data_IF_904765563096
#
_entry.id   IF_904765563096
#
_cell.length_a   1.000
_cell.length_b   1.000
_cell.length_c   1.000
_cell.angle_alpha   90.00
_cell.angle_beta   90.00
_cell.angle_gamma   90.00
#
_symmetry.space_group_name_H-M   'P 1'
#
loop_
_entity.id
_entity.type
_entity.pdbx_description
1 polymer ?
#
# COMPACT_ATOMS: atom_id res chain seq x y z
N UNK A 1 3.74 66.09 -23.62
CA UNK A 1 4.82 66.98 -23.30
C UNK A 1 5.31 66.58 -22.21
N UNK A 2 6.85 66.50 -22.19
CA UNK A 2 8.21 65.51 -23.01
C UNK A 2 9.26 65.45 -21.80
N UNK A 3 9.63 64.09 -22.06
CA UNK A 3 10.67 63.41 -22.48
C UNK A 3 12.01 63.28 -21.70
N UNK A 4 12.49 61.95 -22.51
CA UNK A 4 13.58 61.21 -21.70
C UNK A 4 14.87 61.39 -21.06
N UNK A 5 15.36 60.84 -20.40
CA UNK A 5 16.48 60.69 -20.46
C UNK A 5 17.33 59.46 -20.10
N UNK A 6 17.54 58.39 -20.81
CA UNK A 6 18.43 56.90 -20.71
C UNK A 6 20.24 57.53 -20.34
N UNK A 7 20.18 56.05 -20.01
CA UNK A 7 21.73 55.44 -20.05
C UNK A 7 22.10 55.39 -18.65
N UNK A 8 23.43 54.84 -17.86
CA UNK A 8 23.88 53.25 -18.72
C UNK A 8 23.67 52.06 -17.70
N UNK A 9 23.99 50.96 -18.20
CA UNK A 9 24.01 49.53 -17.49
C UNK A 9 25.41 49.36 -16.84
N UNK A 10 25.62 48.94 -16.17
CA UNK A 10 26.78 47.49 -15.77
C UNK A 10 25.76 46.63 -14.26
N UNK A 11 26.00 45.61 -14.22
CA UNK A 11 25.98 44.50 -15.06
C UNK A 11 26.50 43.62 -14.11
N UNK A 12 25.56 42.18 -14.03
CA UNK A 12 25.55 41.11 -13.20
C UNK A 12 24.53 40.68 -13.39
N UNK A 13 24.74 38.91 -14.32
CA UNK A 13 24.19 37.66 -14.51
C UNK A 13 24.29 36.68 -13.39
N UNK A 14 22.96 36.15 -13.42
CA UNK A 14 22.76 35.81 -12.55
C UNK A 14 23.36 33.99 -11.87
N UNK A 15 23.15 34.21 -10.82
CA UNK A 15 24.00 32.68 -10.17
C UNK A 15 22.39 32.19 -10.16
N UNK A 16 22.85 30.69 -10.80
CA UNK A 16 21.68 29.66 -10.56
C UNK A 16 21.59 29.15 -9.88
N UNK A 17 20.93 27.61 -9.73
CA UNK A 17 20.51 26.82 -9.33
C UNK A 17 19.23 27.23 -7.90
N UNK A 18 17.84 27.27 -8.56
CA UNK A 18 16.88 26.49 -7.49
C UNK A 18 16.32 25.70 -7.94
N UNK A 19 17.19 24.30 -7.85
CA UNK A 19 16.29 23.16 -7.97
C UNK A 19 15.75 22.76 -6.66
N UNK A 20 14.66 23.15 -6.47
CA UNK A 20 13.48 22.81 -5.50
C UNK A 20 14.21 21.34 -5.11
N UNK A 21 14.00 20.83 -3.59
CA UNK A 21 14.38 19.46 -3.14
C UNK A 21 12.78 18.60 -3.38
N UNK A 22 11.55 18.85 -3.79
CA UNK A 22 10.89 18.39 -4.24
C UNK A 22 11.65 17.85 -6.03
N UNK A 23 12.54 17.97 -6.69
CA UNK A 23 12.85 17.93 -8.15
C UNK A 23 13.78 16.23 -7.74
N UNK A 24 14.39 16.23 -6.60
CA UNK A 24 15.25 15.07 -6.35
C UNK A 24 14.50 13.56 -6.38
N UNK A 25 13.55 13.58 -5.41
CA UNK A 25 12.63 12.70 -5.08
C UNK A 25 11.78 12.23 -6.46
N UNK A 26 11.43 12.99 -7.51
CA UNK A 26 11.00 12.35 -8.96
C UNK A 26 12.00 11.43 -9.67
N UNK A 27 13.13 10.70 -9.02
CA UNK A 27 13.50 9.80 -10.07
C UNK A 27 12.70 8.55 -10.18
N UNK A 28 11.92 8.82 -11.17
CA UNK A 28 10.55 7.49 -11.05
C UNK A 28 10.01 8.25 -12.16
N UNK A 29 10.48 8.60 -13.64
CA UNK A 29 10.41 8.19 -15.04
C UNK A 29 11.35 9.17 -15.83
N UNK A 30 11.60 8.57 -16.54
CA UNK A 30 12.81 9.29 -17.76
C UNK A 30 13.94 9.50 -16.77
N UNK A 31 15.10 8.55 -16.92
CA UNK A 31 16.26 8.68 -17.05
C UNK A 31 17.32 8.25 -18.03
N UNK A 32 16.97 8.89 -19.40
CA UNK A 32 17.71 9.00 -20.54
C UNK A 32 18.75 10.11 -19.66
N UNK A 33 20.38 9.67 -19.32
CA UNK A 33 21.43 10.71 -19.52
C UNK A 33 22.74 9.42 -20.24
N UNK A 34 22.52 9.71 -21.46
CA UNK A 34 23.96 8.88 -22.20
C UNK A 34 24.69 9.94 -22.46
N UNK A 35 25.94 9.88 -21.82
CA UNK A 35 27.45 10.91 -22.73
C UNK A 35 28.18 10.17 -22.20
N UNK A 36 28.60 9.26 -22.82
CA UNK A 36 30.03 8.51 -23.03
C UNK A 36 30.58 9.00 -24.80
N UNK A 37 31.71 9.75 -24.79
CA UNK A 37 31.99 10.46 -25.88
C UNK A 37 33.00 9.00 -26.57
N UNK A 38 32.31 8.43 -27.40
CA UNK A 38 32.90 6.81 -27.73
C UNK A 38 32.22 6.97 -29.13
N UNK A 39 32.55 7.42 -30.59
CA UNK A 39 31.94 6.54 -31.82
C UNK A 39 31.72 4.65 -31.48
N UNK A 40 30.61 5.10 -32.07
CA UNK A 40 30.19 3.47 -32.23
C UNK A 40 28.80 3.64 -31.97
N UNK A 41 27.74 3.19 -33.30
CA UNK A 41 26.54 2.83 -33.30
C UNK A 41 26.21 1.81 -33.04
N UNK A 42 25.34 1.88 -31.67
CA UNK A 42 24.91 0.49 -30.80
C UNK A 42 23.38 1.13 -30.70
N UNK A 43 22.34 0.48 -31.52
CA UNK A 43 21.06 0.57 -31.44
C UNK A 43 20.87 -0.54 -30.17
N UNK A 44 21.25 -0.87 -29.26
CA UNK A 44 20.72 -1.02 -27.87
C UNK A 44 19.58 -0.71 -27.07
N UNK A 45 18.17 -0.63 -27.06
CA UNK A 45 17.16 -0.67 -26.19
C UNK A 45 17.62 -0.43 -24.56
N UNK A 46 17.55 0.35 -23.89
CA UNK A 46 18.55 0.80 -22.55
C UNK A 46 17.70 -0.85 -21.71
N UNK A 47 18.73 -1.81 -21.29
CA UNK A 47 18.38 -2.35 -20.32
C UNK A 47 18.17 -1.71 -19.02
N UNK A 48 16.78 -1.75 -18.51
CA UNK A 48 16.22 -1.52 -17.41
C UNK A 48 17.81 -2.20 -16.19
N UNK A 49 18.28 -1.25 -15.08
CA UNK A 49 19.09 -1.95 -13.85
C UNK A 49 18.35 -2.82 -13.44
N UNK A 50 17.05 -3.01 -13.33
CA UNK A 50 16.80 -4.42 -13.10
C UNK A 50 17.04 -5.98 -13.76
N UNK A 51 17.52 -5.34 -14.79
CA UNK A 51 17.48 -6.67 -15.64
C UNK A 51 18.74 -7.56 -15.70
N UNK A 52 19.62 -7.38 -14.73
CA UNK A 52 21.13 -7.80 -14.79
C UNK A 52 21.28 -9.17 -13.73
N UNK A 53 20.60 -9.38 -12.56
CA UNK A 53 20.64 -10.47 -11.85
C UNK A 53 19.40 -11.60 -11.92
N UNK A 54 19.67 -12.51 -11.19
CA UNK A 54 18.33 -13.79 -11.34
C UNK A 54 16.89 -13.26 -11.04
N UNK A 55 15.70 -12.92 -11.76
CA UNK A 55 14.56 -12.75 -11.29
C UNK A 55 13.97 -13.77 -10.68
N UNK A 56 13.97 -13.83 -9.39
CA UNK A 56 13.26 -14.86 -8.92
C UNK A 56 11.89 -14.78 -8.93
N UNK A 57 11.27 -13.65 -9.05
CA UNK A 57 10.05 -12.71 -8.76
C UNK A 57 8.74 -13.71 -9.42
N UNK A 58 7.46 -13.77 -9.27
CA UNK A 58 6.92 -14.44 -10.20
C UNK A 58 6.15 -13.84 -11.54
N UNK A 59 6.67 -12.39 -11.76
CA UNK A 59 6.51 -11.40 -12.97
C UNK A 59 8.03 -10.62 -13.11
N UNK A 60 7.70 -10.77 -14.31
CA UNK A 60 9.14 -10.54 -15.30
C UNK A 60 9.34 -8.75 -15.01
N UNK A 61 10.16 -8.03 -14.70
CA UNK A 61 10.14 -6.51 -14.74
C UNK A 61 9.08 -5.59 -15.15
N UNK A 62 8.99 -6.59 -16.69
CA UNK A 62 8.39 -5.94 -18.04
C UNK A 62 6.70 -6.13 -18.10
N UNK A 63 6.10 -7.17 -16.95
CA UNK A 63 5.22 -7.54 -16.99
C UNK A 63 4.15 -6.30 -16.62
N UNK A 64 2.98 -5.78 -17.11
CA UNK A 64 2.42 -4.76 -15.82
C UNK A 64 1.90 -5.75 -14.67
N UNK A 65 1.42 -4.85 -14.08
CA UNK A 65 1.15 -5.13 -12.43
C UNK A 65 0.06 -4.18 -11.92
N UNK A 66 -0.95 -4.13 -12.08
CA UNK A 66 -2.45 -3.01 -12.19
C UNK A 66 -2.69 -3.55 -10.58
N UNK A 67 -2.41 -2.69 -9.44
CA UNK A 67 -3.00 -2.55 -8.01
C UNK A 67 -4.08 -1.88 -7.77
N UNK A 68 -5.25 -2.16 -7.07
CA UNK A 68 -6.23 -1.71 -6.86
C UNK A 68 -6.30 -1.85 -5.28
N UNK A 69 -6.12 -0.48 -4.67
CA UNK A 69 -6.60 -0.22 -3.41
C UNK A 69 -7.84 0.07 -3.13
N UNK A 70 -8.35 -0.66 -2.47
CA UNK A 70 -10.32 -0.14 -1.72
C UNK A 70 -10.44 0.43 -1.02
N UNK A 71 -10.44 1.87 -0.77
CA UNK A 71 -10.72 2.82 -0.05
C UNK A 71 -12.51 3.01 0.61
N UNK A 72 -12.51 3.04 1.17
CA UNK A 72 -13.79 3.63 2.09
C UNK A 72 -13.95 4.34 3.53
N UNK A 73 -14.97 4.98 3.54
CA UNK A 73 -15.48 5.55 4.54
C UNK A 73 -14.84 5.33 5.97
N UNK A 74 -14.02 6.35 6.66
CA UNK A 74 -13.65 5.36 8.13
C UNK A 74 -12.44 4.79 8.23
N UNK A 75 -11.96 4.23 6.84
CA UNK A 75 -10.54 3.36 6.92
C UNK A 75 -9.21 3.77 7.43
N UNK A 76 -8.77 3.58 7.90
CA UNK A 76 -7.15 4.00 7.81
C UNK A 76 -6.16 4.17 6.94
N UNK A 77 -5.84 5.87 6.65
CA UNK A 77 -5.02 6.12 6.30
C UNK A 77 -3.64 5.35 5.96
N UNK A 78 -3.09 5.21 6.94
CA UNK A 78 -1.94 3.75 7.08
C UNK A 78 -1.94 2.82 6.65
N UNK A 79 -2.73 2.10 6.81
CA UNK A 79 -3.11 0.52 6.23
C UNK A 79 -2.76 0.67 4.86
N UNK A 80 -3.12 1.81 4.00
CA UNK A 80 -3.02 1.62 2.52
C UNK A 80 -1.60 2.60 2.00
N UNK A 81 -1.42 3.83 2.67
CA UNK A 81 -0.50 4.98 2.48
C UNK A 81 1.04 3.86 2.60
N UNK A 82 1.29 2.99 3.65
CA UNK A 82 2.76 1.97 3.65
C UNK A 82 3.02 1.74 2.43
N UNK A 83 1.41 0.45 2.07
CA UNK A 83 1.71 -0.41 1.11
C UNK A 83 1.59 0.42 -0.63
N UNK A 84 1.20 1.15 -0.58
CA UNK A 84 1.08 2.35 -1.62
C UNK A 84 2.30 2.87 -1.91
N UNK A 85 3.22 3.29 -0.96
CA UNK A 85 4.49 3.91 -1.04
C UNK A 85 5.77 2.43 -1.60
N UNK A 86 5.18 1.53 -1.07
CA UNK A 86 6.10 0.34 -1.87
C UNK A 86 5.93 -0.04 -3.29
N UNK A 87 4.46 -0.06 -3.66
CA UNK A 87 3.97 -0.69 -4.58
C UNK A 87 4.45 0.59 -6.16
N UNK A 88 4.00 1.55 -5.22
CA UNK A 88 4.66 2.78 -6.74
C UNK A 88 5.69 2.60 -7.21
N UNK A 89 6.98 2.12 -6.13
CA UNK A 89 8.03 2.13 -6.63
C UNK A 89 8.56 0.73 -7.35
N UNK A 90 7.67 0.11 -7.01
CA UNK A 90 7.95 -1.55 -8.07
C UNK A 90 7.89 -1.17 -9.97
N UNK A 91 8.65 -1.80 -10.48
CA UNK A 91 8.81 -1.70 -11.99
C UNK A 91 7.17 -1.90 -12.50
N UNK A 92 6.73 -1.42 -13.86
CA UNK A 92 5.60 -1.50 -14.39
C UNK A 92 4.48 -1.76 -13.65
N UNK A 93 4.24 -0.58 -12.88
CA UNK A 93 3.34 -1.13 -12.13
C UNK A 93 2.50 0.18 -11.63
N UNK A 94 1.34 -0.04 -11.87
CA UNK A 94 0.18 0.85 -11.62
C UNK A 94 -0.69 0.62 -10.50
N UNK A 95 -0.58 1.51 -9.63
CA UNK A 95 -1.40 1.61 -8.61
C UNK A 95 -2.80 3.03 -8.52
N UNK A 96 -3.78 2.04 -8.49
CA UNK A 96 -5.16 2.77 -8.62
C UNK A 96 -5.96 3.12 -6.92
N UNK A 97 -6.52 3.84 -6.66
CA UNK A 97 -7.44 4.02 -5.82
C UNK A 97 -9.06 3.84 -6.03
N UNK A 98 -9.61 3.03 -5.44
CA UNK A 98 -10.97 2.85 -5.68
C UNK A 98 -12.11 3.10 -4.43
N UNK A 99 -13.20 3.82 -5.00
CA UNK A 99 -14.34 3.59 -3.90
C UNK A 99 -15.41 3.35 -4.23
N UNK A 100 -16.49 3.08 -3.45
CA UNK A 100 -17.68 2.91 -4.10
C UNK A 100 -18.38 3.23 -4.65
N UNK A 101 -18.40 4.70 -4.50
CA UNK A 101 -19.06 6.05 -5.53
C UNK A 101 -17.63 6.69 -6.43
N UNK A 102 -16.44 6.08 -6.06
CA UNK A 102 -15.65 7.13 -6.46
C UNK A 102 -15.36 8.57 -5.93
N UNK A 103 -14.75 9.25 -6.65
CA UNK A 103 -14.37 10.94 -5.65
C UNK A 103 -13.52 11.45 -4.42
N UNK A 104 -14.37 11.94 -3.75
CA UNK A 104 -13.62 12.06 -2.18
C UNK A 104 -14.10 11.30 -1.47
N UNK A 105 -13.52 10.59 -0.42
CA UNK A 105 -13.34 9.37 0.64
C UNK A 105 -13.28 10.11 2.07
N UNK A 106 -14.18 10.34 3.41
CA UNK A 106 -13.72 10.24 4.49
C UNK A 106 -13.32 9.60 5.15
N UNK A 107 -11.64 9.74 5.60
CA UNK A 107 -11.31 8.63 6.35
C UNK A 107 -11.63 8.62 7.73
N UNK A 108 -10.76 8.17 8.34
CA UNK A 108 -10.21 8.23 10.04
C UNK A 108 -9.67 9.88 10.51
N UNK A 109 -9.72 9.95 11.84
CA UNK A 109 -9.61 11.32 11.72
C UNK A 109 -9.53 12.78 11.02
N UNK A 110 -10.50 13.24 10.24
CA UNK A 110 -10.80 13.92 9.58
C UNK A 110 -9.72 14.02 8.44
N UNK A 111 -9.36 12.77 7.89
CA UNK A 111 -8.21 13.18 6.33
C UNK A 111 -9.36 12.45 5.08
N UNK A 112 -9.44 13.63 4.37
CA UNK A 112 -10.22 13.54 3.02
C UNK A 112 -9.10 12.89 1.65
N UNK A 113 -9.11 11.76 1.75
CA UNK A 113 -8.33 11.33 0.16
C UNK A 113 -9.29 10.94 -1.00
N UNK A 114 -8.61 11.85 -2.31
CA UNK A 114 -9.49 12.30 -3.16
C UNK A 114 -9.62 11.66 -4.28
N UNK A 115 -10.06 11.70 -5.66
CA UNK A 115 -9.58 11.36 -7.10
C UNK A 115 -9.62 9.83 -6.97
N UNK A 116 -10.62 9.36 -6.63
CA UNK A 116 -11.24 7.77 -5.95
C UNK A 116 -11.87 7.48 -7.62
N UNK A 117 -11.50 6.27 -7.96
CA UNK A 117 -12.20 5.60 -9.13
C UNK A 117 -13.38 5.10 -8.75
N UNK A 118 -14.54 4.70 -9.26
CA UNK A 118 -15.29 3.84 -8.97
C UNK A 118 -15.02 2.59 -9.16
N UNK A 119 -15.51 1.34 -8.02
CA UNK A 119 -15.30 0.20 -8.20
C UNK A 119 -16.21 -0.77 -9.21
N UNK A 120 -16.86 0.08 -9.40
CA UNK A 120 -18.11 -0.14 -10.86
C UNK A 120 -17.20 -0.71 -11.80
N UNK A 121 -16.48 0.75 -11.65
CA UNK A 121 -16.07 1.37 -13.53
C UNK A 121 -14.62 0.65 -13.20
N UNK A 122 -14.08 -0.78 -12.41
CA UNK A 122 -12.74 -1.14 -12.61
C UNK A 122 -13.56 -3.03 -12.95
N UNK A 123 -12.60 -3.25 -14.45
CA UNK A 123 -13.10 -5.02 -15.01
C UNK A 123 -11.95 -5.87 -14.06
N UNK A 124 -11.16 -5.56 -14.11
CA UNK A 124 -9.78 -6.60 -13.62
C UNK A 124 -9.22 -5.97 -12.59
N UNK A 125 -8.18 -6.74 -11.93
CA UNK A 125 -6.92 -5.65 -11.27
C UNK A 125 -5.58 -7.39 -10.90
N UNK A 126 -4.32 -6.84 -11.24
CA UNK A 126 -3.28 -7.62 -10.60
C UNK A 126 -2.98 -8.02 -9.51
N UNK A 127 -3.82 -7.33 -8.59
CA UNK A 127 -3.80 -7.10 -7.07
C UNK A 127 -4.82 -6.40 -6.46
N UNK A 128 -5.57 -6.70 -5.58
CA UNK A 128 -6.51 -6.21 -5.12
C UNK A 128 -6.32 -5.76 -3.10
N UNK A 129 -6.19 -4.25 -2.97
CA UNK A 129 -5.50 -4.19 -1.08
C UNK A 129 -7.07 -4.01 -0.91
N UNK A 130 -7.52 -4.40 0.09
CA UNK A 130 -8.52 -3.54 1.33
C UNK A 130 -7.68 -3.30 2.74
N UNK A 131 -7.45 -1.98 2.77
CA UNK A 131 -7.06 -1.46 4.14
C UNK A 131 -8.34 -2.22 5.45
N UNK A 132 -8.11 -1.80 7.01
CA UNK A 132 -8.91 -1.47 7.42
C UNK A 132 -9.04 -0.40 8.11
N UNK A 133 -9.50 0.04 9.33
CA UNK A 133 -10.48 1.05 9.92
C UNK A 133 -11.24 0.78 10.86
N UNK A 134 -11.02 1.92 11.82
CA UNK A 134 -11.68 2.26 12.95
C UNK A 134 -13.16 1.81 13.06
N UNK A 135 -13.85 2.06 11.85
CA UNK A 135 -15.51 1.75 11.57
C UNK A 135 -15.08 1.00 10.00
N UNK A 136 -16.32 0.02 10.21
CA UNK A 136 -16.14 -1.30 9.24
C UNK A 136 -17.65 -0.83 8.48
N UNK A 137 -18.73 0.11 9.06
CA UNK A 137 -20.10 0.02 8.50
C UNK A 137 -20.47 0.38 7.13
N UNK A 138 -19.03 1.52 6.17
CA UNK A 138 -19.34 1.42 4.73
C UNK A 138 -18.92 -0.25 4.34
N UNK A 139 -17.65 -0.71 4.47
CA UNK A 139 -17.11 -1.63 3.97
C UNK A 139 -17.97 -2.91 3.94
N UNK A 140 -18.87 -2.70 5.57
CA UNK A 140 -19.59 -4.10 5.28
C UNK A 140 -20.96 -4.44 4.99
N UNK A 141 -21.53 -3.53 3.97
CA UNK A 141 -22.70 -3.58 3.30
C UNK A 141 -22.62 -4.07 2.03
N UNK A 142 -23.64 -4.62 1.60
CA UNK A 142 -23.90 -5.45 0.69
C UNK A 142 -23.39 -4.90 -0.69
N UNK A 143 -23.41 -3.83 -1.65
CA UNK A 143 -23.37 -2.94 -2.39
C UNK A 143 -21.72 -2.86 -2.29
N UNK A 144 -20.70 -2.63 -1.04
CA UNK A 144 -19.63 -2.56 -1.04
C UNK A 144 -18.92 -4.11 -1.23
N UNK A 145 -19.05 -4.90 -0.71
CA UNK A 145 -18.94 -6.49 -0.70
C UNK A 145 -19.41 -7.35 -1.99
N UNK A 146 -20.21 -6.53 -3.00
CA UNK A 146 -20.64 -7.20 -4.06
C UNK A 146 -19.42 -6.85 -4.86
N UNK A 147 -18.89 -5.35 -4.83
CA UNK A 147 -17.64 -5.20 -5.48
C UNK A 147 -16.55 -5.22 -4.87
N UNK A 148 -16.05 -5.76 -4.26
CA UNK A 148 -14.88 -6.39 -3.38
C UNK A 148 -14.64 -7.86 -3.99
N UNK A 149 -15.71 -8.43 -3.91
CA UNK A 149 -15.67 -10.02 -3.87
C UNK A 149 -15.56 -10.38 -5.76
N UNK A 150 -16.35 -9.11 -6.41
CA UNK A 150 -16.25 -9.22 -8.12
C UNK A 150 -14.79 -9.07 -8.39
N UNK A 151 -14.21 -8.34 -7.63
CA UNK A 151 -12.52 -8.09 -7.95
C UNK A 151 -11.79 -9.06 -7.78
N UNK A 152 -11.98 -9.33 -6.32
CA UNK A 152 -10.92 -10.19 -6.35
C UNK A 152 -11.33 -12.08 -6.41
N UNK A 153 -12.69 -11.88 -6.96
CA UNK A 153 -12.83 -13.54 -7.94
C UNK A 153 -11.80 -12.76 -9.58
N UNK A 154 -11.59 -12.12 -9.50
CA UNK A 154 -10.73 -12.02 -10.59
C UNK A 154 -9.21 -11.78 -10.77
N UNK A 155 -8.66 -10.93 -9.31
CA UNK A 155 -7.45 -10.93 -8.96
C UNK A 155 -6.67 -12.00 -9.10
N UNK A 156 -5.38 -11.97 -9.66
CA UNK A 156 -4.49 -13.11 -9.36
C UNK A 156 -3.77 -12.61 -7.53
N UNK A 157 -4.24 -11.73 -7.07
CA UNK A 157 -3.77 -11.81 -5.85
C UNK A 157 -4.70 -10.80 -5.16
N UNK A 158 -5.30 -11.35 -3.62
CA UNK A 158 -6.23 -10.73 -2.60
C UNK A 158 -5.38 -10.76 -1.53
N UNK A 159 -5.23 -9.32 -1.37
CA UNK A 159 -4.74 -8.85 -0.55
C UNK A 159 -5.43 -7.87 0.68
N UNK A 160 -4.84 -7.70 1.94
CA UNK A 160 -5.87 -7.24 2.89
C UNK A 160 -4.45 -6.50 4.04
N UNK A 161 -4.98 -5.34 4.64
CA UNK A 161 -4.02 -4.90 6.16
C UNK A 161 -5.09 -4.56 7.17
N UNK A 162 -4.64 -5.10 8.12
CA UNK A 162 -5.21 -4.69 9.49
C UNK A 162 -6.36 -5.24 9.66
N UNK A 163 -7.56 -4.85 9.87
CA UNK A 163 -8.88 -5.63 10.00
C UNK A 163 -9.58 -5.45 8.88
N UNK A 164 -9.26 -5.27 7.60
CA UNK A 164 -9.43 -5.47 6.19
C UNK A 164 -9.92 -7.02 5.53
N UNK A 165 -8.65 -7.64 6.20
CA UNK A 165 -9.38 -8.97 5.84
C UNK A 165 -10.70 -9.58 6.64
N UNK A 166 -11.22 -8.88 7.21
CA UNK A 166 -12.65 -9.06 7.87
C UNK A 166 -13.60 -8.83 6.74
N UNK A 167 -13.09 -7.65 5.87
CA UNK A 167 -14.12 -7.02 5.28
C UNK A 167 -14.44 -8.16 3.99
N UNK A 168 -12.77 -8.89 3.66
CA UNK A 168 -12.89 -10.06 2.34
C UNK A 168 -13.20 -11.07 3.20
N UNK A 169 -13.18 -11.65 4.89
CA UNK A 169 -13.53 -12.56 4.86
C UNK A 169 -15.52 -12.41 4.75
N UNK A 170 -16.06 -11.71 5.19
CA UNK A 170 -17.31 -11.34 5.18
C UNK A 170 -18.17 -11.18 3.49
N UNK A 171 -17.22 -11.58 2.64
CA UNK A 171 -17.77 -11.71 1.44
C UNK A 171 -17.36 -12.93 0.67
N UNK A 172 -17.27 -14.03 1.55
CA UNK A 172 -16.88 -15.43 1.55
C UNK A 172 -15.80 -15.72 1.07
N UNK A 173 -15.00 -14.97 0.31
CA UNK A 173 -13.81 -15.40 -0.48
C UNK A 173 -12.66 -16.02 0.57
N UNK A 174 -12.11 -15.93 1.57
CA UNK A 174 -11.45 -16.10 2.65
C UNK A 174 -11.86 -17.66 3.23
N UNK A 175 -13.05 -17.85 2.75
CA UNK A 175 -13.45 -19.25 3.65
C UNK A 175 -12.46 -20.30 3.28
N UNK A 176 -12.09 -21.20 4.91
CA UNK A 176 -10.73 -22.28 4.83
C UNK A 176 -9.49 -21.34 4.31
N UNK A 177 -9.18 -19.89 4.06
CA UNK A 177 -8.36 -19.38 4.17
C UNK A 177 -6.92 -19.23 4.87
N UNK A 178 -5.94 -19.13 5.62
CA UNK A 178 -5.47 -18.39 6.13
C UNK A 178 -5.16 -16.94 5.90
N UNK A 179 -5.63 -15.84 7.27
CA UNK A 179 -5.22 -14.87 6.63
C UNK A 179 -4.61 -14.54 8.40
N UNK A 180 -3.69 -13.01 8.48
CA UNK A 180 -3.64 -11.69 9.22
C UNK A 180 -4.66 -10.74 9.47
N UNK A 181 -4.40 -10.75 10.74
CA UNK A 181 -5.46 -9.57 10.85
C UNK A 181 -4.81 -8.67 11.84
N UNK A 182 -5.16 -7.60 12.18
CA UNK A 182 -4.96 -6.71 13.60
C UNK A 182 -5.53 -7.77 14.95
N UNK A 183 -4.54 -7.55 15.99
CA UNK A 183 -3.89 -8.84 17.00
C UNK A 183 -5.29 -8.54 17.30
N UNK A 184 -6.38 -7.28 17.91
CA UNK A 184 -7.46 -7.20 18.62
C UNK A 184 -8.28 -7.99 18.02
N UNK A 185 -8.36 -8.48 16.96
CA UNK A 185 -9.67 -8.84 15.97
C UNK A 185 -9.78 -9.78 15.18
N UNK A 186 -8.42 -10.70 15.36
CA UNK A 186 -7.47 -12.17 14.03
C UNK A 186 -8.74 -13.06 14.44
N UNK A 187 -9.31 -13.15 15.98
CA UNK A 187 -9.75 -14.34 16.26
C UNK A 187 -11.43 -13.87 15.99
N UNK A 188 -12.18 -13.09 15.04
CA UNK A 188 -13.00 -12.97 14.45
C UNK A 188 -13.02 -13.17 12.76
N UNK A 189 -11.87 -13.52 12.28
CA UNK A 189 -11.51 -14.64 11.12
C UNK A 189 -12.83 -15.98 11.18
N UNK A 190 -12.39 -16.59 12.38
CA UNK A 190 -13.16 -17.61 12.39
C UNK A 190 -14.33 -17.62 11.89
N UNK A 191 -15.70 -16.24 12.87
CA UNK A 191 -16.76 -15.96 12.51
C UNK A 191 -17.38 -16.05 11.20
N UNK A 192 -16.71 -15.82 9.83
CA UNK A 192 -16.59 -16.00 8.71
C UNK A 192 -15.74 -17.17 7.86
N UNK A 193 -15.15 -17.77 8.45
CA UNK A 193 -14.94 -19.56 8.38
C UNK A 193 -13.18 -19.18 7.66
N UNK A 194 -12.62 -18.20 7.67
CA UNK A 194 -11.25 -18.01 7.61
C UNK A 194 -10.12 -18.44 8.43
N UNK A 195 -9.39 -18.92 8.59
CA UNK A 195 -8.09 -19.44 9.49
C UNK A 195 -7.55 -18.82 10.22
N UNK A 196 -7.44 -17.61 11.63
CA UNK A 196 -7.06 -17.10 12.21
C UNK A 196 -4.96 -16.77 12.04
N UNK A 197 -4.47 -16.20 11.67
CA UNK A 197 -3.05 -16.54 11.79
C UNK A 197 -2.40 -15.40 13.02
N UNK A 198 -1.81 -14.88 13.68
CA UNK A 198 -1.89 -13.83 14.49
C UNK A 198 -0.05 -13.49 14.35
N UNK A 199 -0.06 -13.72 13.15
CA UNK A 199 1.24 -13.43 12.36
C UNK A 199 1.52 -11.68 11.54
N UNK A 200 2.27 -11.17 11.69
CA UNK A 200 2.35 -9.95 11.08
C UNK A 200 2.20 -10.05 9.67
N UNK A 201 2.62 -10.77 8.81
CA UNK A 201 2.14 -11.31 7.24
C UNK A 201 2.18 -12.47 6.97
N UNK A 202 1.01 -13.12 6.23
CA UNK A 202 0.86 -14.34 6.39
C UNK A 202 0.07 -14.63 4.85
N UNK A 203 0.72 -15.67 4.51
CA UNK A 203 0.21 -16.25 2.79
C UNK A 203 -0.43 -17.64 3.16
N UNK A 204 -1.12 -17.23 1.92
CA UNK A 204 -2.03 -18.58 1.58
C UNK A 204 -2.02 -19.06 0.11
N UNK A 205 -2.10 -20.29 -0.05
CA UNK A 205 -2.38 -20.70 -1.67
C UNK A 205 -1.61 -20.24 -2.81
N UNK A 206 -0.30 -20.34 -2.54
CA UNK A 206 0.93 -19.72 -2.96
C UNK A 206 0.81 -18.53 -3.63
N UNK A 207 0.47 -17.56 -2.56
CA UNK A 207 0.29 -16.04 -3.20
C UNK A 207 -0.94 -15.71 -3.70
N UNK A 208 -1.72 -16.45 -3.60
CA UNK A 208 -3.08 -16.19 -3.57
C UNK A 208 -3.98 -15.22 -3.05
N UNK A 209 -3.40 -15.44 -1.36
CA UNK A 209 -4.09 -14.32 -0.93
C UNK A 209 -2.61 -14.03 0.21
N UNK A 210 -2.65 -13.03 0.58
CA UNK A 210 -1.84 -12.10 1.07
C UNK A 210 -2.39 -11.00 2.34
N UNK A 211 -2.03 -11.14 3.68
CA UNK A 211 -2.50 -10.57 4.46
C UNK A 211 -1.06 -10.01 5.54
N UNK A 212 -1.46 -8.18 5.40
CA UNK A 212 -0.70 -8.13 6.64
C UNK A 212 -1.52 -8.11 8.24
N UNK A 213 -0.43 -7.83 9.45
CA UNK A 213 -1.57 -7.92 10.56
C UNK A 213 -1.79 -6.02 11.10
N UNK A 214 -2.03 -5.73 12.12
CA UNK A 214 -2.12 -4.38 12.58
C UNK A 214 -1.70 -3.17 11.97
N UNK A 215 -2.12 -1.86 10.88
CA UNK A 215 -1.48 -0.64 10.54
C UNK A 215 -0.40 -0.40 10.24
N UNK A 216 0.69 -0.32 10.75
CA UNK A 216 1.85 -0.46 10.41
C UNK A 216 2.48 -1.86 9.32
N UNK A 217 2.00 -2.72 9.80
CA UNK A 217 2.45 -4.27 9.43
C UNK A 217 2.29 -4.13 7.76
N UNK A 218 1.54 -3.00 7.07
CA UNK A 218 1.37 -2.90 5.75
C UNK A 218 2.19 -2.07 4.91
N UNK A 219 3.75 -1.74 5.68
CA UNK A 219 4.71 -1.80 5.23
C UNK A 219 5.64 -3.25 4.99
N UNK A 220 5.43 -3.91 5.94
CA UNK A 220 6.34 -4.89 5.92
C UNK A 220 5.62 -6.17 4.97
N UNK A 221 4.81 -6.10 4.79
CA UNK A 221 3.68 -6.80 4.01
C UNK A 221 4.10 -6.52 2.27
N UNK A 222 4.03 -5.31 2.76
CA UNK A 222 4.23 -4.74 0.87
C UNK A 222 5.53 -4.75 0.57
N UNK A 223 6.69 -5.09 1.48
CA UNK A 223 7.94 -5.44 1.32
C UNK A 223 8.23 -6.85 0.82
N UNK A 224 7.68 -7.52 1.69
CA UNK A 224 6.99 -9.29 1.38
C UNK A 224 6.27 -9.88 -0.20
N UNK A 225 5.39 -8.72 -0.13
CA UNK A 225 4.61 -8.50 -1.81
C UNK A 225 5.04 -8.39 -3.27
N UNK A 226 6.23 -7.81 -2.93
CA UNK A 226 7.43 -6.87 -4.00
C UNK A 226 8.13 -7.88 -3.59
N UNK A 227 8.76 -8.19 -2.79
CA UNK A 227 9.54 -9.91 -3.29
C UNK A 227 9.25 -10.87 -4.20
N UNK A 228 7.76 -10.98 -3.46
CA UNK A 228 7.42 -12.14 -4.45
C UNK A 228 6.89 -12.34 -5.69
N UNK A 229 6.64 -10.89 -5.89
CA UNK A 229 6.01 -10.28 -7.53
C UNK A 229 6.87 -9.84 -8.21
N UNK A 230 7.96 -9.16 -7.95
CA UNK A 230 9.02 -8.73 -8.31
C UNK A 230 10.93 -9.03 -8.02
N UNK A 231 11.00 -9.67 -7.07
CA UNK A 231 11.95 -10.84 -7.00
C UNK A 231 12.83 -9.37 -5.42
N UNK A 232 13.37 -10.15 -4.97
CA UNK A 232 14.05 -9.57 -3.87
C UNK A 232 14.77 -8.30 -4.00
N UNK A 233 15.60 -8.35 -5.31
CA UNK A 233 16.25 -7.21 -5.57
C UNK A 233 15.40 -6.01 -5.66
N UNK A 234 14.32 -6.08 -6.41
CA UNK A 234 13.11 -4.66 -6.29
C UNK A 234 12.55 -4.30 -4.87
N UNK A 235 12.60 -5.50 -4.17
CA UNK A 235 12.02 -5.01 -2.87
C UNK A 235 13.09 -4.06 -1.72
N UNK A 236 14.73 -4.81 -1.61
CA UNK A 236 15.61 -4.73 -0.79
C UNK A 236 16.22 -3.24 -1.89
N UNK A 237 15.78 -2.53 -3.16
CA UNK A 237 16.24 -1.43 -3.67
C UNK A 237 14.88 -0.21 -3.05
N UNK A 238 13.66 -0.86 -2.96
CA UNK A 238 12.57 -0.31 -2.66
C UNK A 238 12.73 0.15 -0.92
N UNK A 239 13.36 -0.45 -0.34
CA UNK A 239 13.03 -0.37 0.80
C UNK A 239 14.14 0.76 1.32
N UNK A 240 15.64 0.07 0.61
CA UNK A 240 16.62 0.96 0.65
C UNK A 240 16.61 3.10 0.14
N UNK A 241 15.71 3.12 -1.20
CA UNK A 241 15.20 3.98 -1.28
C UNK A 241 14.17 4.96 -0.80
N UNK A 242 13.34 4.09 0.05
CA UNK A 242 12.42 4.99 1.15
C UNK A 242 13.34 4.90 2.53
N UNK A 243 14.27 4.74 2.90
CA UNK A 243 14.94 4.89 3.77
C UNK A 243 14.20 3.63 5.18
N UNK A 244 13.56 2.73 4.29
CA UNK A 244 12.89 1.63 5.77
C UNK A 244 13.57 0.94 6.70
N UNK A 245 14.65 2.09 7.91
CA UNK A 245 15.29 1.34 8.69
C UNK A 245 14.51 1.90 10.37
N UNK A 246 13.37 0.88 10.48
CA UNK A 246 12.59 1.12 11.82
C UNK A 246 13.19 1.10 13.25
N UNK A 247 13.75 2.40 13.37
CA UNK A 247 13.74 2.25 15.49
C UNK A 247 12.71 2.50 16.30
N UNK A 248 11.79 1.52 16.40
CA UNK A 248 10.96 2.22 17.40
C UNK A 248 11.43 2.60 18.52
N UNK A 249 10.92 3.50 19.84
CA UNK A 249 11.70 3.67 20.63
C UNK A 249 10.90 3.06 21.77
N UNK A 250 10.10 2.18 21.86
CA UNK A 250 9.25 1.38 22.57
C UNK A 250 8.93 0.02 22.14
N UNK A 251 8.67 -0.49 23.36
CA UNK A 251 8.60 -2.27 22.97
C UNK A 251 7.31 -3.02 23.22
N UNK A 252 6.09 -2.03 22.93
CA UNK A 252 4.89 -1.94 22.88
C UNK A 252 3.74 -2.21 21.61
N UNK A 253 4.72 -2.60 20.93
CA UNK A 253 3.80 -2.90 19.22
C UNK A 253 3.32 -3.52 19.36
N UNK A 254 2.89 -4.71 20.08
CA UNK A 254 2.40 -6.35 20.12
C UNK A 254 1.90 -6.85 21.21
N UNK A 255 0.69 -7.58 21.77
CA UNK A 255 0.43 -8.02 23.00
C UNK A 255 1.25 -8.57 23.99
N UNK A 256 2.42 -9.10 23.02
CA UNK A 256 3.03 -10.61 23.37
C UNK A 256 4.41 -9.30 24.16
N UNK A 257 4.67 -8.37 23.87
CA UNK A 257 5.63 -7.81 24.11
C UNK A 257 5.66 -6.45 25.25
N UNK A 258 4.28 -6.34 25.03
CA UNK A 258 3.71 -4.70 25.69
C UNK A 258 3.48 -5.50 27.52
N UNK A 259 3.01 -4.62 27.89
CA UNK A 259 3.36 -4.48 30.04
C UNK A 259 1.17 -4.69 29.62
N UNK A 260 1.58 -5.89 31.07
CA UNK A 260 0.38 -6.08 31.03
C UNK A 260 -0.79 -4.79 31.14
N UNK A 261 -0.14 -4.02 31.83
CA UNK A 261 -1.48 -2.98 32.57
C UNK A 261 -1.75 -2.24 31.22
N UNK A 262 -0.91 -2.01 29.91
CA UNK A 262 -1.06 -1.39 28.79
C UNK A 262 -2.56 -2.16 28.25
N UNK A 263 -1.91 -3.44 27.97
CA UNK A 263 -3.19 -4.74 27.15
C UNK A 263 -4.42 -4.45 28.11
N UNK A 264 -4.73 -4.23 29.28
CA UNK A 264 -5.26 -4.08 29.94
C UNK A 264 -6.44 -2.66 29.96
N UNK A 265 -5.39 -1.54 29.52
CA UNK A 265 -5.89 -0.22 29.17
C UNK A 265 -6.32 -0.17 27.97
N UNK A 266 -5.86 -1.08 27.02
CA UNK A 266 -6.64 -1.03 25.81
C UNK A 266 -7.95 -1.83 25.70
N UNK A 267 -7.45 -2.90 26.49
CA UNK A 267 -9.09 -4.01 26.64
C UNK A 267 -10.16 -3.02 26.76
N UNK A 268 -10.32 -2.20 28.34
CA UNK A 268 -10.95 -1.57 28.35
C UNK A 268 -11.91 -0.51 27.62
N UNK A 269 -10.56 0.54 27.21
CA UNK A 269 -11.00 1.01 25.19
C UNK A 269 -11.50 0.32 24.51
N UNK A 270 -11.53 -0.98 24.11
CA UNK A 270 -11.26 -2.03 23.18
C UNK A 270 -11.87 -3.12 23.80
N UNK A 271 -12.96 -3.45 24.35
CA UNK A 271 -13.59 -4.88 25.11
C UNK A 271 -13.12 -6.27 24.20
N UNK A 272 -12.45 -6.60 24.82
CA UNK A 272 -12.09 -8.60 23.97
C UNK A 272 -11.06 -8.21 23.03
N UNK A 273 -10.19 -7.41 23.27
CA UNK A 273 -9.00 -6.79 22.42
C UNK A 273 -7.74 -7.78 22.92
N UNK A 274 -7.47 -8.43 24.07
CA UNK A 274 -6.81 -9.11 24.73
C UNK A 274 -6.83 -10.26 24.55
N UNK A 275 -7.89 -10.70 23.80
CA UNK A 275 -8.66 -12.32 23.30
C UNK A 275 -8.62 -12.29 21.85
N UNK A 276 -8.34 -11.26 21.29
CA UNK A 276 -8.24 -10.91 19.64
C UNK A 276 -9.84 -11.05 19.33
N UNK A 277 -10.81 -10.56 20.05
CA UNK A 277 -12.15 -10.52 19.76
C UNK A 277 -12.86 -9.23 19.94
N UNK A 278 -12.49 -8.40 19.89
CA UNK A 278 -12.60 -7.27 20.10
C UNK A 278 -13.92 -6.54 18.90
N UNK A 279 -15.00 -5.86 19.76
CA UNK A 279 -15.99 -5.08 18.65
C UNK A 279 -15.75 -4.37 18.03
N UNK A 280 -16.19 -4.49 16.21
CA UNK A 280 -15.27 -3.11 15.52
C UNK A 280 -17.28 -2.29 15.40
N UNK A 281 -16.88 -1.29 15.06
CA UNK A 281 -18.41 -0.39 14.62
C UNK A 281 -18.47 -1.43 13.30
N UNK A 282 -19.57 -1.34 13.12
CA UNK A 282 -20.55 -1.95 11.75
C UNK A 282 -20.15 -3.12 11.25
N UNK A 283 -19.91 -3.99 12.26
CA UNK A 283 -19.29 -5.39 12.41
C UNK A 283 -20.29 -6.05 13.27
N UNK A 284 -21.25 -7.16 12.88
CA UNK A 284 -22.12 -7.53 14.14
C UNK A 284 -21.76 -8.76 14.91
#
# INVERSE_FOLDING_TARGET
MTDNSENNASGQQPIGADRSRRDVLKLGSLATLGAILGGGTLLGRPTSAYAQTGNDGMLSPADPLDIVIAVYPGGTLLDFAGPSEIFHRLPNTNVRYASLDGGYVPLEFGVMYGKTERLADIEKAGLILVPGGSNLTAPMQPAYQAQIRRLAERADHVTSVCNGSLVLAATGILKGKRSACHWAFVNKLSEYGAIPVPDRFVEDDNGRFMSGGGVTAGIDFALRVAAKLRGQQAAEFTQLVIEYDPAPPFHSGHPRDARPELIAMVDKKLPGASKGLARIPGVR
#
